data_IF_224487920760
#
_entry.id   IF_224487920760
#
_cell.length_a   1.000
_cell.length_b   1.000
_cell.length_c   1.000
_cell.angle_alpha   90.00
_cell.angle_beta   90.00
_cell.angle_gamma   90.00
#
_symmetry.space_group_name_H-M   'P 1'
#
loop_
_entity.id
_entity.type
_entity.pdbx_description
1 polymer ?
#
# COMPACT_ATOMS: atom_id res chain seq x y z
N UNK A 1 -31.89 12.90 12.30
CA UNK A 1 -31.33 11.93 11.75
C UNK A 1 -30.86 12.48 10.19
N UNK A 2 -29.33 12.69 10.42
CA UNK A 2 -27.94 12.98 9.56
C UNK A 2 -27.93 12.29 8.58
N UNK A 3 -27.75 12.13 7.38
CA UNK A 3 -27.34 11.43 6.44
C UNK A 3 -25.73 10.85 6.70
N UNK A 4 -25.87 10.01 6.50
CA UNK A 4 -24.09 9.10 6.02
C UNK A 4 -24.03 8.89 5.12
N UNK A 5 -22.77 10.06 4.63
CA UNK A 5 -22.18 9.84 3.48
C UNK A 5 -21.84 8.55 3.58
N UNK A 6 -22.09 7.54 2.65
CA UNK A 6 -22.15 6.03 2.80
C UNK A 6 -20.97 5.95 1.66
N UNK A 7 -20.10 6.52 1.15
CA UNK A 7 -19.65 6.35 -0.25
C UNK A 7 -18.22 7.06 -0.23
N UNK A 8 -17.39 6.82 0.82
CA UNK A 8 -16.25 6.81 1.29
C UNK A 8 -15.28 5.42 1.61
N UNK A 9 -15.10 4.79 -0.29
CA UNK A 9 -15.25 3.59 0.27
C UNK A 9 -14.30 2.51 1.26
N UNK A 10 -14.44 1.42 1.84
CA UNK A 10 -14.19 0.99 3.28
C UNK A 10 -12.97 1.18 3.97
N UNK A 11 -12.31 0.72 2.11
CA UNK A 11 -10.81 0.83 2.53
C UNK A 11 -10.24 1.95 3.30
N UNK A 12 -10.62 3.26 3.16
CA UNK A 12 -10.24 4.27 3.44
C UNK A 12 -9.95 4.77 4.75
N UNK A 13 -10.57 3.57 5.88
CA UNK A 13 -10.76 3.87 7.51
C UNK A 13 -9.30 3.24 8.06
N UNK A 14 -9.08 2.30 7.14
CA UNK A 14 -7.83 1.31 7.56
C UNK A 14 -6.25 2.37 7.59
N UNK A 15 -5.37 2.21 8.73
CA UNK A 15 -4.23 2.52 8.74
C UNK A 15 -3.08 1.92 8.44
N UNK A 16 -1.74 2.66 8.19
CA UNK A 16 -0.89 1.72 7.36
C UNK A 16 0.26 1.83 8.37
N UNK A 17 1.07 3.53 9.20
CA UNK A 17 1.10 3.95 9.91
C UNK A 17 0.67 4.93 10.89
N UNK A 18 0.84 4.19 11.85
CA UNK A 18 0.64 5.54 13.27
C UNK A 18 1.82 6.18 13.37
N UNK A 19 1.66 7.69 13.16
CA UNK A 19 3.39 8.30 14.31
C UNK A 19 2.22 9.36 14.74
N UNK A 20 2.33 9.51 16.04
CA UNK A 20 2.09 10.33 16.74
C UNK A 20 2.97 10.90 17.13
N UNK A 21 3.10 12.36 15.71
CA UNK A 21 4.51 13.32 16.32
C UNK A 21 3.44 14.27 16.27
N UNK A 22 3.23 14.78 17.26
CA UNK A 22 2.47 16.45 17.10
C UNK A 22 2.41 17.63 16.08
N UNK A 23 1.55 17.92 15.47
CA UNK A 23 1.50 18.91 14.14
C UNK A 23 1.34 18.09 13.01
N UNK A 24 2.06 16.54 12.71
CA UNK A 24 1.80 16.13 11.95
C UNK A 24 0.51 15.50 11.67
N UNK A 25 0.07 14.79 10.28
CA UNK A 25 -1.10 14.47 9.94
C UNK A 25 -0.78 12.66 10.76
N UNK A 26 -1.80 12.46 11.75
CA UNK A 26 -1.38 11.50 12.69
C UNK A 26 -1.76 10.32 12.10
N UNK A 27 -1.55 9.63 10.85
CA UNK A 27 -1.72 8.42 10.63
C UNK A 27 -1.62 8.52 8.79
N UNK A 28 -0.92 7.67 8.16
CA UNK A 28 -1.09 7.59 6.33
C UNK A 28 -2.15 6.42 6.65
N UNK A 29 -2.93 6.55 5.71
CA UNK A 29 -4.11 5.69 5.08
C UNK A 29 -3.44 4.62 4.51
N UNK A 30 -3.81 3.17 4.70
CA UNK A 30 -3.33 1.80 4.24
C UNK A 30 -3.38 1.74 2.80
N UNK A 31 -4.40 2.47 1.97
CA UNK A 31 -4.17 2.07 0.45
C UNK A 31 -2.59 3.14 -0.25
N UNK A 32 -2.90 4.22 0.48
CA UNK A 32 -1.99 5.07 0.04
C UNK A 32 -0.55 4.74 0.74
N UNK A 33 -0.11 4.46 1.47
CA UNK A 33 0.91 3.84 1.98
C UNK A 33 1.02 2.42 0.78
N UNK A 34 0.53 1.42 0.93
CA UNK A 34 0.11 0.48 0.30
C UNK A 34 1.06 1.21 -2.08
N UNK A 35 0.30 2.18 -2.23
CA UNK A 35 -0.03 2.81 -3.56
C UNK A 35 1.78 3.20 -3.69
N UNK A 36 2.28 4.20 -2.64
CA UNK A 36 3.61 4.52 -2.19
C UNK A 36 5.01 3.70 -2.67
N UNK A 37 4.62 2.90 -2.09
CA UNK A 37 5.52 1.44 -2.22
C UNK A 37 5.14 1.09 -3.59
N UNK A 38 4.42 0.73 -4.43
CA UNK A 38 4.21 -0.02 -5.77
C UNK A 38 5.03 1.43 -6.27
N UNK A 39 4.30 2.80 -6.47
CA UNK A 39 5.18 4.17 -7.05
C UNK A 39 6.18 4.27 -7.13
N UNK A 40 6.87 4.19 -5.84
CA UNK A 40 8.53 3.23 -5.62
C UNK A 40 9.29 2.49 -6.47
N UNK A 41 8.37 1.41 -6.00
CA UNK A 41 9.41 -0.03 -6.78
C UNK A 41 8.98 0.23 -8.22
N UNK A 42 8.11 0.68 -8.89
CA UNK A 42 7.46 0.81 -10.42
C UNK A 42 9.13 2.00 -10.53
N UNK A 43 9.04 2.99 -10.38
CA UNK A 43 10.39 3.88 -10.46
C UNK A 43 12.04 2.75 -10.14
N UNK A 44 12.06 1.99 -9.47
CA UNK A 44 13.26 1.67 -9.40
C UNK A 44 12.96 0.19 -10.59
N UNK A 45 12.06 -0.41 -10.69
CA UNK A 45 12.62 -1.28 -11.59
C UNK A 45 12.52 -0.68 -13.49
N UNK A 46 12.29 0.56 -13.32
CA UNK A 46 12.74 1.69 -14.48
C UNK A 46 14.21 1.44 -14.70
N UNK A 47 15.05 1.84 -13.74
CA UNK A 47 16.79 1.88 -13.65
C UNK A 47 17.01 0.78 -14.00
N UNK A 48 18.32 1.04 -15.04
CA UNK A 48 19.04 -0.21 -15.60
C UNK A 48 19.71 -0.85 -14.35
N UNK A 49 20.26 -0.85 -13.54
CA UNK A 49 20.69 -1.44 -12.25
C UNK A 49 19.41 -2.80 -11.95
N UNK A 50 18.53 -2.57 -11.92
CA UNK A 50 17.13 -3.24 -11.41
C UNK A 50 16.62 -4.36 -12.48
N UNK A 51 17.05 -4.64 -13.09
CA UNK A 51 16.95 -5.72 -14.39
C UNK A 51 15.95 -7.06 -13.62
N UNK A 52 15.45 -7.35 -14.17
CA UNK A 52 14.03 -8.61 -13.89
C UNK A 52 14.80 -9.75 -14.84
N UNK A 53 15.27 -9.52 -15.79
CA UNK A 53 15.17 -10.43 -16.84
C UNK A 53 15.70 -11.81 -16.55
N UNK A 54 16.72 -11.97 -15.90
CA UNK A 54 16.66 -13.39 -15.27
C UNK A 54 15.29 -14.23 -14.49
N UNK A 55 14.94 -13.55 -13.84
CA UNK A 55 13.75 -13.71 -12.89
C UNK A 55 12.50 -13.96 -13.74
N UNK A 56 12.58 -12.93 -15.04
CA UNK A 56 11.45 -13.23 -16.12
C UNK A 56 11.65 -14.44 -16.70
N UNK A 57 12.93 -14.48 -17.39
CA UNK A 57 12.96 -16.01 -17.63
C UNK A 57 12.87 -17.11 -16.55
N UNK A 58 13.38 -17.26 -15.70
CA UNK A 58 13.01 -18.32 -14.60
C UNK A 58 11.36 -18.69 -14.51
N UNK A 59 10.52 -17.60 -14.63
CA UNK A 59 8.94 -17.24 -14.47
C UNK A 59 8.72 -18.01 -15.74
N UNK A 60 9.04 -17.94 -16.65
CA UNK A 60 8.20 -17.95 -18.28
C UNK A 60 7.92 -16.64 -18.87
N UNK A 61 8.19 -15.52 -17.59
CA UNK A 61 7.11 -14.66 -18.19
C UNK A 61 7.57 -13.07 -19.19
N UNK A 62 7.64 -12.26 -19.65
CA UNK A 62 7.98 -11.14 -20.15
C UNK A 62 8.66 -10.01 -19.24
N UNK A 63 9.76 -9.70 -19.27
CA UNK A 63 9.95 -8.44 -18.32
C UNK A 63 9.09 -7.53 -17.75
N UNK A 64 8.04 -7.49 -18.88
CA UNK A 64 6.83 -6.37 -18.56
C UNK A 64 6.09 -6.79 -17.44
N UNK A 65 5.12 -8.22 -18.09
CA UNK A 65 4.44 -8.96 -17.39
C UNK A 65 5.26 -9.38 -15.74
N UNK A 66 6.70 -9.95 -15.83
CA UNK A 66 6.88 -10.02 -14.22
C UNK A 66 6.93 -8.35 -13.43
N UNK A 67 7.27 -7.57 -14.30
CA UNK A 67 7.35 -6.22 -13.62
C UNK A 67 6.37 -5.70 -13.14
N UNK A 68 5.09 -5.51 -13.82
CA UNK A 68 4.00 -5.64 -13.57
C UNK A 68 3.30 -6.32 -12.44
N UNK A 69 3.55 -7.93 -12.30
CA UNK A 69 3.42 -8.97 -10.77
C UNK A 69 4.15 -7.78 -9.81
N UNK A 70 5.57 -7.93 -9.85
CA UNK A 70 6.14 -7.22 -8.86
C UNK A 70 5.51 -5.68 -8.36
N UNK A 71 5.01 -4.87 -9.28
CA UNK A 71 4.26 -3.83 -9.07
C UNK A 71 3.24 -3.75 -8.15
N UNK A 72 1.87 -4.92 -8.60
CA UNK A 72 1.28 -5.30 -7.94
C UNK A 72 1.26 -5.85 -6.52
N UNK A 73 2.15 -6.81 -6.55
CA UNK A 73 2.69 -7.44 -5.18
C UNK A 73 3.24 -6.50 -4.15
N UNK A 74 3.91 -5.24 -4.49
CA UNK A 74 4.25 -4.76 -3.67
C UNK A 74 2.73 -3.29 -3.53
N UNK A 75 1.62 -3.42 -4.13
CA UNK A 75 1.12 -2.60 -3.82
C UNK A 75 0.08 -3.63 -2.52
N UNK A 76 0.45 -5.24 -2.52
CA UNK A 76 -0.40 -5.66 -1.42
C UNK A 76 0.35 -6.12 -0.29
N UNK A 77 1.45 -5.82 -0.18
CA UNK A 77 2.59 -6.00 0.44
C UNK A 77 2.51 -6.16 1.96
N UNK A 78 1.66 -5.32 2.36
CA UNK A 78 0.73 -4.35 3.56
C UNK A 78 -0.49 -5.08 3.88
N UNK A 79 -1.31 -6.20 2.75
CA UNK A 79 -2.41 -6.42 2.91
C UNK A 79 -3.03 -7.11 4.36
N UNK A 80 -2.27 -7.34 5.28
CA UNK A 80 -2.29 -8.20 6.18
C UNK A 80 -2.92 -7.12 7.28
N UNK A 81 -2.44 -5.66 7.09
CA UNK A 81 -3.11 -4.84 7.42
C UNK A 81 -4.14 -4.15 7.94
N UNK A 82 -5.01 -5.06 6.89
CA UNK A 82 -6.32 -4.57 6.85
C UNK A 82 -6.67 -5.60 8.30
N UNK A 83 -5.98 -6.50 8.49
CA UNK A 83 -6.81 -7.67 9.59
C UNK A 83 -7.40 -6.47 10.77
N UNK A 84 -7.69 -7.02 11.60
CA UNK A 84 -8.49 -6.82 12.98
C UNK A 84 -7.36 -6.83 14.14
N UNK A 85 -6.59 -7.41 14.37
CA UNK A 85 -5.01 -8.02 15.00
C UNK A 85 -4.47 -6.63 14.96
N UNK A 86 -4.08 -6.41 13.47
CA UNK A 86 -3.07 -5.07 13.01
C UNK A 86 -3.80 -3.96 13.61
N UNK A 87 -4.89 -3.61 13.09
CA UNK A 87 -6.00 -2.79 13.66
C UNK A 87 -5.98 -1.89 14.65
N UNK A 88 -5.89 -3.22 15.69
CA UNK A 88 -5.95 -2.94 17.03
C UNK A 88 -4.96 -2.41 17.92
N UNK A 89 -3.32 -2.45 16.98
CA UNK A 89 -2.49 -2.07 17.99
C UNK A 89 -1.86 -0.64 17.71
N UNK A 90 -2.77 -0.02 17.20
CA UNK A 90 -3.23 1.69 17.68
C UNK A 90 -4.57 1.79 17.31
N UNK A 91 -5.02 3.01 18.79
CA UNK A 91 -6.44 3.58 18.84
C UNK A 91 -6.22 4.98 18.28
N UNK A 92 -6.37 4.62 16.61
CA UNK A 92 -6.69 5.83 15.99
C UNK A 92 -7.86 6.58 16.03
N UNK A 93 -8.21 7.39 16.75
CA UNK A 93 -9.49 8.01 16.46
C UNK A 93 -9.66 9.07 15.02
N UNK A 94 -10.57 8.26 14.19
CA UNK A 94 -10.52 8.72 13.03
C UNK A 94 -12.09 9.63 13.12
N UNK A 95 -11.62 10.68 13.66
CA UNK A 95 -12.51 11.83 13.99
C UNK A 95 -13.01 12.40 12.87
N UNK A 96 -14.19 11.82 12.83
CA UNK A 96 -15.00 12.70 11.27
C UNK A 96 -15.20 14.24 11.69
#
# INVERSE_FOLDING_TARGET
>A
MQGRNKDAASIFRYWGKAKPREGCIPYHLLPYHCLDVAAVGRLLLRQQKFSVGVFAKAAGLSEAALAAAIVFFLTLHDIGKFARGFQNLAQISVTN
#
